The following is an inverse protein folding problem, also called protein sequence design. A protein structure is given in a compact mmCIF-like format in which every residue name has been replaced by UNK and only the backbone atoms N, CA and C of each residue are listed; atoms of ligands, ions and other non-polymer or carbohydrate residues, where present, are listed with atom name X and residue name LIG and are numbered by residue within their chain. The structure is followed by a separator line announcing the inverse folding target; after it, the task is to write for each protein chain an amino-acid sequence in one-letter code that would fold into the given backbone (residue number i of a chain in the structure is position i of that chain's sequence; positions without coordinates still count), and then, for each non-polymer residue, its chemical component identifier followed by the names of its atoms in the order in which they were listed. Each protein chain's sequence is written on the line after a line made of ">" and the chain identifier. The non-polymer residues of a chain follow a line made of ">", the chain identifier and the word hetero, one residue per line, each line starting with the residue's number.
data_IF_706166592867
#
_entry.id   IF_706166592867
#
_cell.length_a   1.000
_cell.length_b   1.000
_cell.length_c   1.000
_cell.angle_alpha   90.00
_cell.angle_beta   90.00
_cell.angle_gamma   90.00
#
_symmetry.space_group_name_H-M   'P 1'
#
loop_
_entity.id
_entity.type
_entity.pdbx_description
1 polymer ?
#
# COMPACT_ATOMS: atom_id res chain seq x y z
N UNK A 1 18.49 9.29 18.90
CA UNK A 1 17.61 9.86 17.83
C UNK A 1 18.31 8.72 16.56
N UNK A 2 17.62 7.42 15.64
CA UNK A 2 18.11 7.21 14.79
C UNK A 2 18.72 7.42 13.21
N UNK A 3 19.97 7.20 13.72
CA UNK A 3 21.46 7.87 12.47
C UNK A 3 21.49 6.83 11.66
N UNK A 4 20.16 6.20 10.73
CA UNK A 4 20.15 5.61 9.39
C UNK A 4 19.70 6.66 8.95
N UNK A 5 19.97 5.99 7.42
CA UNK A 5 19.63 6.96 6.47
C UNK A 5 19.77 6.34 5.04
N UNK A 6 18.84 6.67 4.08
CA UNK A 6 18.84 6.00 2.68
C UNK A 6 19.01 6.93 1.53
N UNK A 7 19.54 6.70 0.47
CA UNK A 7 19.17 7.67 -0.42
C UNK A 7 18.59 7.56 -1.21
N UNK A 8 17.44 8.56 -1.52
CA UNK A 8 16.35 9.04 -2.52
C UNK A 8 16.54 9.99 -3.16
N UNK A 9 15.97 9.70 -4.80
CA UNK A 9 16.36 11.17 -5.93
C UNK A 9 17.61 11.89 -5.62
N UNK A 10 18.66 11.90 -5.42
CA UNK A 10 19.93 12.37 -4.60
C UNK A 10 19.90 12.92 -3.64
N UNK A 11 19.05 12.39 -2.93
CA UNK A 11 18.69 13.59 -1.36
C UNK A 11 19.05 12.01 -0.35
N UNK A 12 20.49 12.64 0.65
CA UNK A 12 19.99 11.44 2.04
C UNK A 12 18.95 12.37 2.77
N UNK A 13 18.30 10.88 2.75
CA UNK A 13 17.08 11.45 4.08
C UNK A 13 17.31 9.96 5.28
N UNK A 14 16.91 10.94 6.06
CA UNK A 14 17.17 10.43 7.79
C UNK A 14 15.49 8.87 7.36
N UNK A 15 16.13 7.62 8.14
CA UNK A 15 15.00 7.03 8.53
C UNK A 15 14.23 6.97 10.07
N UNK A 16 12.92 6.41 10.11
CA UNK A 16 12.39 6.68 10.97
C UNK A 16 12.20 5.03 11.96
N UNK A 17 11.02 5.21 12.68
CA UNK A 17 10.86 3.77 13.33
C UNK A 17 9.09 3.62 13.30
N UNK A 18 8.49 2.33 12.72
CA UNK A 18 7.23 2.23 12.46
C UNK A 18 6.51 2.30 14.06
N UNK A 19 4.66 2.61 13.73
CA UNK A 19 4.04 2.18 14.80
C UNK A 19 4.14 1.00 16.49
N UNK A 20 4.56 -0.09 14.98
CA UNK A 20 4.88 -1.54 15.63
C UNK A 20 5.65 -1.05 16.32
N UNK A 21 6.80 -0.67 16.08
CA UNK A 21 8.17 -0.59 16.98
C UNK A 21 7.69 0.40 18.29
N UNK A 22 7.34 1.39 18.13
CA UNK A 22 6.51 2.51 19.02
C UNK A 22 5.48 1.33 20.17
N UNK A 23 4.48 0.54 19.59
CA UNK A 23 4.11 -0.18 20.48
C UNK A 23 4.63 -1.14 21.26
N UNK A 24 5.67 -1.63 20.90
CA UNK A 24 6.37 -2.58 21.31
C UNK A 24 7.31 -2.29 22.37
N UNK A 25 8.14 -1.08 22.10
CA UNK A 25 8.82 -0.52 23.28
C UNK A 25 7.84 -0.07 24.38
N UNK A 26 7.07 0.90 23.54
CA UNK A 26 6.37 1.07 24.91
C UNK A 26 5.42 -0.09 26.28
N UNK A 27 4.88 -1.32 25.14
CA UNK A 27 4.73 -2.73 25.75
C UNK A 27 6.11 -2.85 26.73
N UNK A 28 7.23 -2.90 26.23
CA UNK A 28 8.47 -3.82 26.81
C UNK A 28 8.73 -2.67 28.29
N UNK A 29 8.72 -1.01 28.13
CA UNK A 29 8.88 -0.02 29.20
C UNK A 29 7.92 -0.41 30.06
N UNK A 30 6.77 -0.34 29.84
CA UNK A 30 5.31 -0.77 30.85
C UNK A 30 5.32 -2.06 31.15
N UNK A 31 5.72 -2.88 30.94
CA UNK A 31 5.85 -4.23 31.66
C UNK A 31 7.33 -4.37 32.33
N UNK A 32 8.19 -3.72 32.42
CA UNK A 32 9.42 -3.46 33.04
C UNK A 32 9.19 -2.86 34.36
N UNK A 33 8.27 -2.07 34.17
CA UNK A 33 7.99 -1.17 35.07
C UNK A 33 6.85 -1.45 35.95
N UNK A 34 5.92 -2.24 35.79
CA UNK A 34 4.80 -2.91 36.14
C UNK A 34 5.92 -4.38 37.42
N UNK A 35 6.57 -5.10 36.73
CA UNK A 35 7.40 -6.16 36.89
C UNK A 35 8.63 -5.24 38.21
N UNK A 36 8.94 -4.49 38.01
CA UNK A 36 10.32 -3.96 39.11
C UNK A 36 9.75 -3.03 39.80
N UNK A 37 8.37 -2.13 39.94
CA UNK A 37 7.89 -1.15 40.78
C UNK A 37 8.61 0.00 40.09
N UNK A 38 9.82 -0.06 39.45
CA UNK A 38 10.64 1.17 39.10
C UNK A 38 10.27 2.02 38.19
N UNK A 39 10.03 3.00 38.06
CA UNK A 39 10.35 4.22 36.81
C UNK A 39 11.34 3.75 35.90
N UNK A 40 11.21 3.69 34.36
CA UNK A 40 12.44 3.62 33.59
C UNK A 40 12.22 5.44 32.81
N UNK A 41 13.22 5.76 32.11
CA UNK A 41 13.49 6.88 31.38
C UNK A 41 13.61 6.25 29.99
N UNK A 42 13.76 5.24 29.65
CA UNK A 42 14.13 4.40 27.94
C UNK A 42 14.45 3.35 27.99
N UNK A 43 13.67 2.73 26.92
CA UNK A 43 14.38 1.64 27.04
C UNK A 43 14.67 0.91 25.41
N UNK A 44 15.33 0.04 25.27
CA UNK A 44 16.19 -0.64 24.15
C UNK A 44 15.30 -2.19 23.62
N UNK A 45 14.66 -1.77 22.22
CA UNK A 45 14.10 -2.61 21.33
C UNK A 45 14.96 -3.43 20.36
N UNK A 46 15.07 -4.55 19.68
CA UNK A 46 15.64 -4.80 19.02
C UNK A 46 14.31 -4.77 17.69
N UNK A 47 14.82 -4.34 16.55
CA UNK A 47 14.03 -4.31 15.18
C UNK A 47 13.63 -5.47 14.54
N UNK A 48 12.69 -6.10 13.73
CA UNK A 48 12.98 -7.18 12.69
C UNK A 48 13.96 -7.10 11.88
N UNK A 49 14.44 -5.72 11.12
CA UNK A 49 15.70 -5.69 10.75
C UNK A 49 16.83 -6.07 11.13
N UNK A 50 17.12 -6.12 12.62
CA UNK A 50 18.29 -5.91 13.63
C UNK A 50 18.40 -4.93 14.27
N UNK A 51 18.11 -3.60 13.82
CA UNK A 51 18.39 -2.78 14.24
C UNK A 51 17.57 -2.64 15.75
N UNK A 52 19.55 -2.17 16.78
CA UNK A 52 18.82 -2.18 18.15
C UNK A 52 18.66 -0.12 18.12
N UNK A 53 17.44 0.00 18.78
CA UNK A 53 17.03 1.29 19.38
C UNK A 53 16.69 1.39 20.61
N UNK A 54 17.20 2.63 21.40
CA UNK A 54 17.00 2.69 22.57
C UNK A 54 15.91 4.12 22.65
N UNK A 55 14.85 4.15 23.12
CA UNK A 55 13.72 5.10 22.84
C UNK A 55 13.38 5.61 24.35
N UNK A 56 12.79 7.31 24.36
CA UNK A 56 12.78 7.32 25.48
C UNK A 56 11.15 7.31 25.75
N UNK A 57 10.86 7.20 27.28
CA UNK A 57 9.51 7.17 27.47
C UNK A 57 8.78 8.11 28.16
N UNK A 58 7.70 8.34 27.74
CA UNK A 58 6.63 9.43 27.71
C UNK A 58 5.87 9.26 28.43
N UNK A 59 4.92 9.68 29.00
CA UNK A 59 3.83 10.04 30.08
C UNK A 59 3.29 8.65 30.46
N UNK A 60 4.25 8.69 32.01
CA UNK A 60 4.35 7.13 32.91
C UNK A 60 3.58 7.34 33.86
N UNK A 61 2.19 6.86 33.95
CA UNK A 61 1.32 6.65 34.56
C UNK A 61 1.50 5.16 35.56
N UNK A 62 1.84 4.93 36.62
CA UNK A 62 2.08 4.03 37.98
C UNK A 62 1.00 3.72 38.45
N UNK A 63 0.22 2.82 38.90
CA UNK A 63 -1.09 1.64 39.52
C UNK A 63 -0.50 0.83 39.87
N UNK A 64 -1.05 0.28 41.22
CA UNK A 64 -0.88 -0.62 41.87
C UNK A 64 -0.88 -2.10 40.46
N UNK A 65 -1.70 -1.89 39.86
CA UNK A 65 -2.11 -3.76 38.88
C UNK A 65 -1.78 -3.39 37.92
N UNK A 66 -1.25 -2.20 36.93
CA UNK A 66 -0.89 -1.62 35.98
C UNK A 66 -0.12 -0.60 36.14
N UNK A 67 0.35 -0.14 34.76
CA UNK A 67 1.55 0.74 34.15
C UNK A 67 1.37 1.18 32.56
N UNK A 68 0.74 2.39 32.65
CA UNK A 68 0.85 2.92 31.34
C UNK A 68 1.83 3.61 30.65
N UNK A 69 2.43 3.77 29.66
CA UNK A 69 3.45 4.70 28.82
C UNK A 69 3.64 4.80 27.54
N UNK A 70 4.03 5.89 27.11
CA UNK A 70 3.92 6.54 25.49
C UNK A 70 5.84 6.32 24.91
N UNK A 71 5.15 6.09 23.93
CA UNK A 71 6.70 6.09 22.82
C UNK A 71 6.22 7.66 21.69
N UNK A 72 7.19 8.32 21.42
CA UNK A 72 6.55 9.05 20.49
C UNK A 72 7.18 8.93 19.01
N UNK A 73 6.12 8.42 18.20
CA UNK A 73 7.08 8.29 17.08
C UNK A 73 7.67 9.33 16.15
N UNK A 74 8.85 8.75 15.47
CA UNK A 74 9.38 9.84 14.51
C UNK A 74 9.66 8.66 13.09
N UNK A 75 8.96 9.56 12.35
CA UNK A 75 9.18 9.09 10.89
C UNK A 75 10.39 9.33 9.88
N UNK A 76 11.13 9.81 10.70
CA UNK A 76 12.33 10.66 9.91
C UNK A 76 12.20 11.41 8.91
N UNK A 77 12.66 11.51 8.03
CA UNK A 77 11.97 12.35 6.66
C UNK A 77 10.78 12.06 6.12
N UNK A 78 10.21 10.58 6.27
CA UNK A 78 8.87 10.59 5.33
C UNK A 78 8.02 11.21 5.70
N UNK A 79 6.88 11.84 4.61
CA UNK A 79 5.55 12.61 4.97
C UNK A 79 4.74 11.60 5.53
N UNK A 80 4.83 10.99 6.68
CA UNK A 80 4.06 10.55 7.12
C UNK A 80 3.31 10.84 8.22
N UNK A 81 1.89 10.62 8.15
CA UNK A 81 0.82 11.47 8.88
C UNK A 81 0.45 11.09 10.33
N UNK A 82 1.72 10.16 10.72
CA UNK A 82 1.70 9.53 12.06
C UNK A 82 3.12 10.30 12.59
N UNK A 83 3.81 10.83 11.48
CA UNK A 83 4.91 11.51 12.70
C UNK A 83 5.05 12.16 14.48
N UNK A 84 5.25 11.97 14.81
CA UNK A 84 5.37 12.61 16.29
C UNK A 84 4.07 12.31 17.20
N UNK A 85 3.07 11.65 16.60
CA UNK A 85 1.85 11.25 17.65
C UNK A 85 3.16 10.05 18.83
N UNK A 86 1.68 10.36 19.75
CA UNK A 86 2.10 9.04 21.13
C UNK A 86 1.31 7.75 20.81
N UNK A 87 2.33 6.49 20.64
CA UNK A 87 1.60 5.35 21.06
C UNK A 87 1.81 4.83 22.28
N UNK A 88 0.96 4.52 22.73
CA UNK A 88 0.92 4.20 24.43
C UNK A 88 0.59 2.61 24.05
N UNK A 89 1.06 2.20 25.94
CA UNK A 89 0.40 0.84 26.37
C UNK A 89 0.63 0.79 27.75
N UNK A 90 -0.58 0.48 28.01
CA UNK A 90 -1.21 -0.30 29.08
C UNK A 90 -1.20 -1.46 29.27
N UNK A 91 0.20 -2.35 30.10
CA UNK A 91 0.08 -3.44 30.91
C UNK A 91 -0.18 -3.32 32.45
N UNK A 92 -0.80 -4.85 32.57
CA UNK A 92 -1.56 -5.01 33.75
C UNK A 92 -1.42 -6.21 33.83
N UNK A 93 -1.67 -7.09 35.03
CA UNK A 93 -2.06 -8.69 35.36
C UNK A 93 -3.45 -8.85 35.22
N UNK A 94 -3.23 -10.34 34.43
CA UNK A 94 -4.25 -10.86 34.12
C UNK A 94 -4.99 -11.68 35.60
N UNK A 95 -5.61 -12.02 36.05
CA UNK A 95 -6.12 -12.50 37.50
C UNK A 95 -6.37 -13.78 36.73
N UNK A 96 -6.26 -15.18 37.51
CA UNK A 96 -6.53 -16.50 37.10
C UNK A 96 -6.11 -17.30 36.58
N UNK A 97 -6.22 -18.42 35.82
CA UNK A 97 -5.79 -19.46 35.76
C UNK A 97 -5.83 -19.42 33.93
N UNK A 98 -6.70 -18.60 33.39
CA UNK A 98 -7.84 -18.55 32.65
C UNK A 98 -7.15 -18.42 30.88
N UNK A 99 -5.88 -18.35 30.85
CA UNK A 99 -5.73 -18.06 29.28
C UNK A 99 -4.58 -19.16 29.53
N UNK A 100 -4.81 -19.65 28.15
CA UNK A 100 -3.04 -20.11 27.10
C UNK A 100 -2.05 -19.40 27.05
N UNK A 101 -2.90 -18.24 27.04
CA UNK A 101 -1.59 -17.11 26.45
C UNK A 101 -1.08 -16.55 27.56
N UNK A 102 0.33 -16.30 27.62
CA UNK A 102 1.35 -15.61 28.69
C UNK A 102 1.12 -14.32 28.76
N UNK A 103 0.94 -13.45 27.19
CA UNK A 103 0.28 -12.32 27.22
C UNK A 103 -0.53 -12.40 25.75
N UNK A 104 -1.69 -11.31 26.32
CA UNK A 104 -2.98 -10.91 25.64
C UNK A 104 -2.63 -9.55 25.30
N UNK A 105 -2.55 -9.34 23.98
CA UNK A 105 -2.80 -7.69 23.06
C UNK A 105 -4.11 -7.49 22.70
N UNK A 106 -4.50 -6.02 23.28
CA UNK A 106 -5.74 -5.92 22.25
C UNK A 106 -5.71 -4.36 21.85
N UNK A 107 -6.11 -3.59 21.02
CA UNK A 107 -6.06 -2.50 20.93
C UNK A 107 -7.12 -1.02 21.33
N UNK A 108 -6.43 -0.44 22.36
CA UNK A 108 -7.76 0.66 22.86
C UNK A 108 -7.95 2.18 21.79
N UNK A 109 -8.07 3.08 22.29
CA UNK A 109 -8.62 4.34 21.54
C UNK A 109 -7.40 4.62 20.69
N UNK A 110 -7.81 4.78 19.43
CA UNK A 110 -7.23 5.32 18.15
C UNK A 110 -6.38 4.23 17.59
N UNK A 111 -6.68 3.22 17.98
CA UNK A 111 -6.27 1.91 17.31
C UNK A 111 -7.81 1.26 16.29
N UNK A 112 -7.43 1.25 15.33
CA UNK A 112 -8.86 0.75 14.44
C UNK A 112 -9.11 -0.35 14.64
N UNK A 113 -9.97 -0.66 14.38
CA UNK A 113 -10.73 -1.96 14.51
C UNK A 113 -11.47 -2.52 12.88
N UNK A 114 -11.41 -4.05 12.84
CA UNK A 114 -10.98 -4.59 11.01
C UNK A 114 -12.32 -5.25 11.09
N UNK A 115 -13.32 -4.17 9.75
CA UNK A 115 -14.53 -4.88 10.02
C UNK A 115 -14.61 -5.49 8.62
N UNK A 116 -13.86 -5.53 7.89
CA UNK A 116 -13.58 -6.41 6.33
C UNK A 116 -13.11 -7.51 6.29
N UNK A 117 -13.08 -8.27 5.48
CA UNK A 117 -12.31 -9.75 4.95
C UNK A 117 -10.84 -9.75 4.40
N UNK A 118 -10.02 -10.33 4.26
CA UNK A 118 -8.72 -10.21 3.31
C UNK A 118 -7.65 -9.29 3.81
N UNK A 119 -7.71 -8.61 5.16
CA UNK A 119 -6.53 -7.74 6.13
C UNK A 119 -5.97 -9.52 6.62
N UNK A 120 -4.98 -8.97 7.37
CA UNK A 120 -4.36 -10.00 8.29
C UNK A 120 -4.49 -10.57 9.39
N UNK A 121 -5.78 -9.99 10.10
CA UNK A 121 -6.05 -10.16 11.46
C UNK A 121 -7.67 -10.41 10.76
N UNK A 122 -8.60 -11.15 11.56
CA UNK A 122 -9.73 -11.50 11.38
C UNK A 122 -10.66 -10.43 12.28
N UNK A 123 -11.97 -10.12 11.11
CA UNK A 123 -12.88 -8.81 11.55
C UNK A 123 -12.98 -9.12 12.88
N UNK A 124 -13.09 -8.00 13.73
CA UNK A 124 -13.44 -7.26 15.03
C UNK A 124 -12.45 -7.41 15.71
N UNK A 125 -11.19 -7.72 15.41
CA UNK A 125 -9.99 -7.56 15.88
C UNK A 125 -9.50 -6.22 15.68
N UNK A 126 -8.45 -6.23 16.73
CA UNK A 126 -7.36 -4.55 16.49
C UNK A 126 -6.73 -4.83 15.37
N UNK A 127 -6.14 -3.37 14.37
CA UNK A 127 -5.63 -3.43 13.70
C UNK A 127 -3.99 -3.00 13.88
N UNK A 128 -3.73 -4.72 14.64
CA UNK A 128 -2.24 -4.91 14.83
C UNK A 128 -1.95 -5.69 13.99
N UNK A 129 -1.02 -5.43 13.10
CA UNK A 129 -0.15 -6.61 11.91
C UNK A 129 0.59 -7.15 12.39
N UNK A 130 0.69 -8.74 12.34
CA UNK A 130 1.07 -9.85 12.81
C UNK A 130 2.67 -9.74 13.34
N UNK A 131 3.20 -8.70 12.41
CA UNK A 131 5.10 -8.68 13.11
C UNK A 131 5.00 -7.55 14.28
N UNK A 132 3.97 -6.75 14.47
CA UNK A 132 3.96 -5.40 15.58
C UNK A 132 3.70 -6.35 16.97
N UNK A 133 2.36 -7.06 16.47
CA UNK A 133 1.94 -7.92 17.40
C UNK A 133 2.60 -9.18 18.25
N UNK A 134 3.46 -9.90 17.29
CA UNK A 134 4.53 -10.31 17.45
C UNK A 134 5.88 -9.77 18.73
N UNK A 135 6.43 -8.43 18.09
CA UNK A 135 7.36 -7.90 18.75
C UNK A 135 6.52 -7.48 20.23
N UNK A 136 5.52 -6.62 20.24
CA UNK A 136 4.71 -6.33 21.59
C UNK A 136 5.44 -7.75 22.89
N UNK A 137 4.67 -9.09 22.04
CA UNK A 137 4.16 -10.52 22.49
C UNK A 137 5.47 -10.45 23.33
N UNK A 138 7.03 -10.61 22.43
CA UNK A 138 8.16 -10.63 22.73
C UNK A 138 8.82 -10.17 23.92
N UNK A 139 8.78 -8.70 23.64
CA UNK A 139 9.32 -7.64 24.24
C UNK A 139 8.66 -7.94 25.69
N UNK A 140 7.29 -7.84 26.01
CA UNK A 140 6.91 -8.40 27.53
C UNK A 140 7.36 -9.69 27.98
N UNK A 141 7.18 -10.65 26.84
CA UNK A 141 8.13 -12.05 27.79
C UNK A 141 9.79 -11.49 28.00
N UNK A 142 10.51 -11.19 27.27
CA UNK A 142 11.42 -10.62 27.72
C UNK A 142 11.49 -9.99 29.25
N UNK A 143 10.63 -9.39 29.05
CA UNK A 143 10.65 -8.04 30.44
C UNK A 143 10.16 -9.37 31.88
N UNK A 144 8.99 -10.09 31.41
CA UNK A 144 8.46 -11.19 31.90
C UNK A 144 9.94 -12.34 32.62
N UNK A 145 10.75 -12.32 31.66
CA UNK A 145 11.92 -13.14 32.12
C UNK A 145 12.80 -12.59 32.97
N UNK A 146 12.93 -11.59 32.44
CA UNK A 146 13.96 -10.80 33.02
C UNK A 146 14.08 -10.55 34.88
N UNK A 147 12.16 -10.57 35.07
CA UNK A 147 11.89 -10.50 36.50
C UNK A 147 11.54 -11.69 36.93
N UNK A 148 11.76 -12.56 36.05
CA UNK A 148 11.43 -14.34 36.86
C UNK A 148 9.79 -14.45 37.11
N UNK A 149 8.91 -13.55 36.16
CA UNK A 149 7.40 -13.42 36.29
C UNK A 149 6.72 -14.71 35.39
N UNK A 150 6.07 -15.59 35.80
CA UNK A 150 5.49 -17.04 35.16
C UNK A 150 4.01 -16.46 34.89
N UNK A 151 3.25 -15.52 35.75
CA UNK A 151 1.87 -14.92 35.04
C UNK A 151 1.94 -14.60 33.73
N UNK A 152 0.27 -14.34 33.53
CA UNK A 152 -0.15 -13.80 32.58
C UNK A 152 0.05 -12.27 32.46
N UNK A 153 -0.16 -11.27 30.85
CA UNK A 153 0.31 -10.38 31.11
C UNK A 153 -0.78 -9.56 29.95
N UNK A 154 -1.68 -8.66 30.18
CA UNK A 154 -2.67 -8.10 29.14
C UNK A 154 -2.27 -6.93 28.70
N UNK A 155 -2.00 -6.45 27.33
CA UNK A 155 -1.53 -5.04 26.63
C UNK A 155 -2.65 -4.53 25.99
N UNK A 156 -2.65 -3.22 26.23
CA UNK A 156 -3.43 -2.34 25.81
C UNK A 156 -2.91 -1.32 24.55
N UNK A 157 -3.04 -1.60 23.13
CA UNK A 157 -1.92 -0.24 22.41
C UNK A 157 -3.24 0.48 22.41
N UNK A 158 -2.59 2.08 22.42
CA UNK A 158 -3.74 3.08 22.16
C UNK A 158 -2.68 4.14 21.59
N UNK A 159 -3.21 5.23 20.69
CA UNK A 159 -3.09 6.10 20.16
C UNK A 159 -4.15 7.37 19.86
N UNK A 160 -4.52 7.96 21.05
CA UNK A 160 -5.76 8.91 21.20
C UNK A 160 -5.89 9.92 19.73
N UNK A 161 -4.71 10.10 19.04
CA UNK A 161 -4.90 10.91 18.55
C UNK A 161 -5.09 9.99 17.19
N UNK A 162 -4.70 8.85 16.60
CA UNK A 162 -4.70 8.09 15.85
C UNK A 162 -6.54 7.99 15.19
N UNK A 163 -7.58 8.52 16.13
CA UNK A 163 -8.83 8.32 15.74
C UNK A 163 -8.64 9.74 14.51
N UNK A 164 -8.44 11.19 14.77
CA UNK A 164 -8.33 11.72 14.23
C UNK A 164 -7.50 11.45 12.42
N UNK A 165 -6.50 11.19 12.82
CA UNK A 165 -5.68 11.07 11.73
C UNK A 165 -5.45 9.83 11.07
N UNK A 166 -6.70 8.82 11.27
CA UNK A 166 -7.00 7.49 10.77
C UNK A 166 -7.93 8.00 9.25
N UNK A 167 -8.56 9.27 9.23
CA UNK A 167 -9.43 10.12 8.83
C UNK A 167 -8.23 10.41 6.95
N UNK A 168 -7.06 10.45 7.38
CA UNK A 168 -6.01 11.36 6.30
C UNK A 168 -5.67 9.61 5.85
N UNK A 169 -5.41 8.54 6.56
CA UNK A 169 -4.71 7.26 6.05
C UNK A 169 -5.84 6.46 4.67
N UNK A 170 -5.20 5.47 4.61
CA UNK A 170 -5.92 4.22 3.78
C UNK A 170 -6.88 3.26 4.51
N UNK A 171 -6.88 3.83 5.65
CA UNK A 171 -7.90 3.02 6.78
C UNK A 171 -8.95 2.52 6.40
N UNK A 172 -9.77 3.59 6.30
CA UNK A 172 -11.41 3.48 5.95
C UNK A 172 -11.54 3.04 4.71
N UNK A 173 -10.68 3.16 3.96
CA UNK A 173 -10.87 2.23 2.67
C UNK A 173 -10.25 0.72 2.79
N UNK A 174 -9.55 0.41 3.84
CA UNK A 174 -9.49 -1.11 4.15
C UNK A 174 -10.45 -1.73 5.11
N UNK A 175 -11.15 -0.73 5.39
CA UNK A 175 -12.68 -0.99 6.10
C UNK A 175 -11.86 -1.27 7.73
N UNK A 176 -10.89 -0.53 8.10
CA UNK A 176 -10.39 -0.26 9.26
C UNK A 176 -10.67 1.21 9.92
N UNK A 177 -11.88 0.93 10.86
CA UNK A 177 -12.47 1.89 11.40
C UNK A 177 -11.95 2.49 13.17
N UNK A 178 -12.21 3.18 13.26
CA UNK A 178 -12.04 4.00 14.91
C UNK A 178 -10.70 4.14 15.10
N UNK A 179 -9.27 4.05 13.99
CA UNK A 179 -8.12 4.36 14.29
C UNK A 179 -7.31 4.37 13.33
N UNK A 180 -5.74 4.10 14.07
CA UNK A 180 -4.93 3.93 12.62
C UNK A 180 -4.19 3.06 13.23
N UNK A 181 -3.63 1.78 12.03
CA UNK A 181 -3.17 0.70 12.49
C UNK A 181 -1.61 0.74 12.93
N UNK A 182 -1.57 0.07 13.76
CA UNK A 182 -0.14 -0.55 14.35
C UNK A 182 0.21 -1.39 13.02
N UNK A 183 1.65 -1.05 12.59
CA UNK A 183 2.22 -1.44 11.27
C UNK A 183 3.41 -1.15 11.14
N UNK A 184 4.46 -2.14 10.63
CA UNK A 184 5.70 -2.09 10.40
C UNK A 184 6.10 -3.51 10.08
N UNK A 185 6.85 -4.08 9.11
CA UNK A 185 7.26 -5.60 9.23
C UNK A 185 9.10 -5.70 9.30
N UNK A 186 9.88 -4.25 8.97
CA UNK A 186 11.05 -4.11 9.49
C UNK A 186 11.32 -3.51 10.48
N UNK A 187 10.20 -2.95 11.19
CA UNK A 187 10.04 -2.00 12.39
C UNK A 187 10.82 -0.23 11.98
N UNK A 188 11.41 -0.34 10.95
CA UNK A 188 12.21 0.95 10.32
C UNK A 188 11.55 1.66 9.23
N UNK A 189 11.23 2.77 9.87
CA UNK A 189 10.72 3.60 8.11
C UNK A 189 11.69 3.57 7.18
N UNK A 190 11.53 3.63 5.98
CA UNK A 190 12.20 4.30 5.03
C UNK A 190 11.23 5.56 4.36
N UNK A 191 12.11 6.66 4.36
CA UNK A 191 11.58 7.37 3.52
C UNK A 191 11.41 7.00 1.99
N UNK A 192 10.06 7.24 1.55
CA UNK A 192 9.59 7.11 0.22
C UNK A 192 9.63 6.00 -0.34
N UNK A 193 9.44 4.78 0.35
CA UNK A 193 9.25 3.16 0.20
C UNK A 193 8.62 2.96 -0.72
N UNK A 194 9.24 2.63 -1.51
CA UNK A 194 8.05 1.56 -2.78
C UNK A 194 7.20 0.57 -2.55
N UNK A 195 7.95 -0.16 -1.83
CA UNK A 195 7.81 -1.54 -1.13
C UNK A 195 6.56 -1.32 -0.28
N UNK A 196 6.30 -0.20 0.42
CA UNK A 196 5.25 0.12 0.88
C UNK A 196 3.60 0.62 0.53
N UNK A 197 4.23 1.26 -1.11
CA UNK A 197 3.17 1.56 -1.70
C UNK A 197 2.30 0.05 -2.41
N UNK A 198 3.57 -1.12 -2.49
CA UNK A 198 3.30 -2.04 -2.96
C UNK A 198 2.42 -3.16 -2.49
N UNK A 199 3.11 -3.23 -1.14
CA UNK A 199 2.16 -3.66 -0.25
C UNK A 199 0.48 -3.06 0.07
N UNK A 200 0.71 -2.11 0.16
CA UNK A 200 -0.57 -1.60 0.03
C UNK A 200 -1.47 -2.22 -1.17
N UNK A 201 -0.89 -1.96 -2.57
CA UNK A 201 -1.82 -2.17 -3.39
C UNK A 201 -2.03 -3.99 -3.33
N UNK A 202 -1.10 -5.01 -2.67
CA UNK A 202 -1.32 -6.07 -2.16
C UNK A 202 -2.81 -6.55 -1.56
N UNK A 203 -2.49 -5.46 -0.33
CA UNK A 203 -3.56 -5.35 0.44
C UNK A 203 -5.08 -4.98 0.23
N UNK A 204 -5.17 -4.41 -1.11
CA UNK A 204 -6.50 -3.75 -1.32
C UNK A 204 -6.73 -4.84 -2.00
N UNK A 205 -5.62 -5.79 -3.20
CA UNK A 205 -5.92 -6.98 -4.28
C UNK A 205 -6.61 -7.87 -2.85
N UNK A 206 -6.10 -8.04 -1.83
CA UNK A 206 -6.76 -9.20 -1.10
C UNK A 206 -8.17 -8.88 -0.72
N UNK A 207 -8.39 -7.74 -0.30
CA UNK A 207 -9.53 -7.41 0.11
C UNK A 207 -10.61 -7.68 -0.92
N UNK A 208 -10.72 -6.81 -2.33
CA UNK A 208 -11.49 -7.25 -3.02
C UNK A 208 -11.73 -8.54 -3.72
N UNK A 209 -11.00 -9.55 -3.50
CA UNK A 209 -11.18 -11.28 -3.58
C UNK A 209 -11.98 -11.60 -2.17
N UNK A 210 -11.38 -11.69 -1.17
CA UNK A 210 -11.70 -11.58 0.02
C UNK A 210 -13.38 -11.23 0.08
N UNK A 211 -13.99 -10.46 -0.39
CA UNK A 211 -14.92 -9.80 -0.62
C UNK A 211 -16.00 -10.09 -2.10
N UNK A 212 -15.49 -11.21 -2.56
CA UNK A 212 -15.72 -12.36 -3.67
C UNK A 212 -15.62 -11.71 -5.10
N UNK A 213 -14.87 -10.71 -5.23
CA UNK A 213 -14.53 -10.26 -6.57
C UNK A 213 -14.35 -10.66 -7.44
N UNK A 214 -14.14 -11.50 -8.61
CA UNK A 214 -13.44 -11.96 -9.39
C UNK A 214 -12.38 -11.34 -10.30
N UNK A 215 -13.29 -10.31 -10.46
CA UNK A 215 -12.83 -9.60 -12.19
C UNK A 215 -12.30 -8.22 -11.76
N UNK A 216 -10.89 -7.94 -11.55
CA UNK A 216 -10.67 -7.07 -10.96
C UNK A 216 -10.29 -5.97 -11.84
N UNK A 217 -10.42 -4.95 -11.15
CA UNK A 217 -10.47 -3.35 -12.07
C UNK A 217 -9.40 -2.64 -11.46
N UNK A 218 -8.10 -2.24 -12.21
CA UNK A 218 -7.27 -1.66 -11.88
C UNK A 218 -7.07 -0.05 -12.47
N UNK A 219 -6.86 1.22 -11.43
CA UNK A 219 -6.32 2.26 -12.54
C UNK A 219 -4.78 2.55 -11.94
N UNK A 220 -3.83 2.90 -13.20
CA UNK A 220 -2.59 3.80 -12.68
C UNK A 220 -2.96 5.34 -12.35
N UNK A 221 -3.45 5.48 -11.01
CA UNK A 221 -3.11 6.65 -10.97
C UNK A 221 -4.45 7.22 -11.01
N UNK A 222 -4.77 8.89 -10.76
CA UNK A 222 -5.95 9.87 -10.29
C UNK A 222 -6.71 10.01 -11.81
N UNK A 223 -5.85 9.77 -12.65
CA UNK A 223 -6.59 10.12 -13.98
C UNK A 223 -7.70 8.88 -14.96
N UNK A 224 -7.15 8.05 -14.58
CA UNK A 224 -7.55 6.77 -14.44
C UNK A 224 -9.09 6.60 -13.72
N UNK A 225 -8.86 6.94 -12.29
CA UNK A 225 -10.35 6.79 -11.74
C UNK A 225 -11.09 7.88 -11.71
N UNK A 226 -10.82 9.20 -11.85
CA UNK A 226 -11.73 10.05 -12.94
C UNK A 226 -12.28 9.78 -14.28
N UNK A 227 -11.43 9.13 -14.70
CA UNK A 227 -12.12 8.44 -15.84
C UNK A 227 -12.92 7.35 -16.17
N UNK A 228 -12.81 6.47 -15.35
CA UNK A 228 -14.36 5.51 -14.80
C UNK A 228 -15.42 6.20 -14.17
N UNK A 229 -15.35 7.21 -13.02
CA UNK A 229 -16.14 7.90 -12.69
C UNK A 229 -16.51 8.27 -13.69
N UNK A 230 -16.30 9.37 -14.59
CA UNK A 230 -16.72 10.73 -15.53
C UNK A 230 -17.01 9.89 -16.80
N UNK A 231 -16.80 8.59 -17.08
CA UNK A 231 -17.23 8.58 -18.60
C UNK A 231 -17.22 7.46 -18.22
N UNK A 232 -17.35 6.49 -17.74
CA UNK A 232 -17.76 4.60 -17.41
C UNK A 232 -18.79 4.58 -16.15
N UNK A 233 -19.05 5.73 -15.73
CA UNK A 233 -20.13 5.91 -14.70
C UNK A 233 -19.64 4.87 -13.09
N UNK A 234 -18.55 4.63 -13.01
CA UNK A 234 -17.88 3.45 -12.07
C UNK A 234 -17.49 4.05 -10.48
N UNK A 235 -18.06 3.30 -9.84
CA UNK A 235 -17.36 4.08 -8.41
C UNK A 235 -15.72 4.05 -8.11
N UNK A 236 -15.06 4.56 -8.42
CA UNK A 236 -13.71 4.98 -7.32
C UNK A 236 -13.25 3.70 -6.10
N UNK A 237 -13.98 3.30 -5.23
CA UNK A 237 -14.04 2.52 -4.84
C UNK A 237 -13.73 1.06 -4.92
N UNK A 238 -14.37 0.68 -6.23
CA UNK A 238 -14.41 -0.44 -7.19
C UNK A 238 -12.98 -0.51 -8.02
N UNK A 239 -12.32 0.47 -8.13
CA UNK A 239 -10.98 0.56 -8.43
C UNK A 239 -9.62 0.34 -7.77
N UNK A 240 -8.89 -0.52 -7.78
CA UNK A 240 -7.54 -0.59 -7.14
C UNK A 240 -6.95 0.63 -8.05
N UNK A 241 -5.77 1.14 -6.93
CA UNK A 241 -4.67 2.23 -7.40
C UNK A 241 -3.45 1.45 -7.83
N UNK A 242 -2.86 0.98 -9.01
CA UNK A 242 -1.18 0.64 -8.86
C UNK A 242 -0.41 1.56 -9.22
N UNK A 243 -0.73 2.78 -9.35
CA UNK A 243 0.50 4.16 -9.35
C UNK A 243 1.20 3.66 -10.80
N UNK A 244 2.64 3.11 -10.38
CA UNK A 244 3.30 3.13 -11.67
C UNK A 244 3.75 1.39 -11.82
N UNK A 245 3.12 0.94 -10.57
CA UNK A 245 3.57 -0.74 -10.57
C UNK A 245 2.68 -1.72 -11.33
N UNK A 246 2.63 -1.65 -12.25
CA UNK A 246 1.60 -2.23 -13.26
C UNK A 246 2.16 -3.75 -13.31
N UNK A 247 3.69 -3.67 -13.09
CA UNK A 247 4.00 -5.25 -13.36
C UNK A 247 3.41 -6.02 -12.28
N UNK A 248 3.90 -5.51 -10.85
CA UNK A 248 3.96 -5.80 -9.69
C UNK A 248 2.29 -6.28 -9.73
N UNK A 249 1.21 -5.38 -9.99
CA UNK A 249 0.00 -5.69 -9.81
C UNK A 249 -0.62 -6.53 -10.60
N UNK A 250 0.29 -6.90 -11.34
CA UNK A 250 -0.53 -8.24 -12.59
C UNK A 250 0.15 -9.34 -11.62
N UNK A 251 1.44 -9.65 -11.14
CA UNK A 251 1.48 -10.48 -10.42
C UNK A 251 0.65 -10.77 -9.10
N UNK A 252 0.57 -9.75 -8.48
CA UNK A 252 -0.20 -9.97 -7.67
C UNK A 252 -1.47 -10.34 -7.53
N UNK A 253 -2.27 -9.74 -8.72
CA UNK A 253 -3.53 -10.34 -9.25
C UNK A 253 -3.26 -12.02 -9.08
N UNK A 254 -2.64 -12.29 -9.86
CA UNK A 254 -2.36 -13.60 -10.71
C UNK A 254 -2.06 -14.54 -9.13
N UNK A 255 -1.55 -13.97 -8.44
CA UNK A 255 -1.00 -15.09 -6.93
C UNK A 255 -2.26 -14.87 -5.76
N UNK A 256 -3.07 -13.68 -6.08
CA UNK A 256 -4.46 -13.67 -4.98
C UNK A 256 -5.58 -14.38 -5.29
N UNK A 257 -5.62 -15.04 -6.74
CA UNK A 257 -6.37 -15.68 -7.34
C UNK A 257 -7.31 -15.13 -8.27
N UNK A 258 -7.41 -14.22 -8.78
CA UNK A 258 -8.52 -13.08 -9.61
C UNK A 258 -8.69 -14.33 -10.68
N UNK A 259 -9.68 -14.47 -10.98
CA UNK A 259 -10.03 -14.94 -12.43
C UNK A 259 -9.63 -13.89 -13.56
N UNK A 260 -9.87 -12.74 -13.54
CA UNK A 260 -9.46 -11.72 -14.64
C UNK A 260 -9.08 -10.30 -13.92
N UNK A 261 -8.59 -9.39 -14.80
CA UNK A 261 -7.80 -8.21 -14.90
C UNK A 261 -8.39 -7.35 -15.94
N UNK A 262 -8.88 -5.88 -15.30
CA UNK A 262 -9.41 -4.94 -16.49
C UNK A 262 -8.21 -3.53 -16.19
N UNK A 263 -7.25 -3.18 -17.13
CA UNK A 263 -6.04 -2.07 -16.82
C UNK A 263 -7.30 -0.83 -18.01
N UNK A 264 -7.30 0.09 -16.77
CA UNK A 264 -8.07 1.68 -17.39
C UNK A 264 -6.84 2.49 -16.99
N UNK A 265 -5.78 3.11 -18.10
CA UNK A 265 -5.53 3.97 -17.71
C UNK A 265 -5.12 4.84 -19.10
N UNK A 266 -4.17 6.06 -18.58
CA UNK A 266 -4.08 7.17 -19.41
C UNK A 266 -2.58 7.05 -20.36
N UNK A 267 -3.02 7.24 -21.64
CA UNK A 267 -1.91 7.20 -22.35
C UNK A 267 -0.32 7.39 -22.30
N UNK A 268 -0.45 8.63 -21.51
CA UNK A 268 0.92 8.72 -20.95
C UNK A 268 1.91 8.05 -19.55
N UNK A 269 1.19 6.73 -19.77
CA UNK A 269 1.44 5.69 -18.88
C UNK A 269 1.07 4.46 -19.39
N UNK A 270 -0.04 4.02 -20.60
CA UNK A 270 -0.06 2.97 -20.71
C UNK A 270 0.68 2.65 -21.90
N UNK A 271 0.83 3.58 -22.76
CA UNK A 271 1.84 3.59 -24.31
C UNK A 271 3.23 3.08 -23.69
N UNK A 272 3.97 2.99 -22.78
CA UNK A 272 5.61 2.39 -22.34
C UNK A 272 4.69 0.74 -22.29
N UNK A 273 3.59 0.10 -21.68
CA UNK A 273 3.26 -1.29 -22.13
C UNK A 273 3.75 -1.71 -23.28
N UNK A 274 3.57 -0.93 -24.33
CA UNK A 274 3.84 -1.29 -25.64
C UNK A 274 5.49 -1.43 -26.21
N UNK A 275 5.63 -1.20 -24.78
CA UNK A 275 7.51 -1.54 -25.27
C UNK A 275 8.06 -2.44 -23.65
N UNK A 276 7.07 -3.29 -23.19
CA UNK A 276 7.03 -4.02 -22.09
C UNK A 276 7.74 -3.50 -20.70
N UNK A 277 7.33 -2.23 -21.02
CA UNK A 277 7.95 -1.12 -19.63
C UNK A 277 6.57 -1.34 -18.63
N UNK A 278 6.97 -2.52 -17.88
CA UNK A 278 6.11 -2.64 -16.45
C UNK A 278 5.74 -1.40 -15.19
N UNK A 279 7.09 -0.62 -15.30
CA UNK A 279 6.98 0.55 -14.36
C UNK A 279 7.18 1.72 -14.80
N UNK A 280 5.71 2.24 -14.91
CA UNK A 280 5.30 3.44 -15.81
C UNK A 280 5.91 4.78 -15.07
N UNK A 281 6.93 4.50 -13.97
CA UNK A 281 7.78 5.74 -13.84
C UNK A 281 8.16 6.30 -14.33
N UNK A 282 8.55 7.60 -15.04
CA UNK A 282 9.50 8.15 -15.98
C UNK A 282 11.25 8.40 -15.37
N UNK A 283 11.23 7.99 -14.36
CA UNK A 283 12.43 7.86 -13.48
C UNK A 283 12.72 6.61 -13.96
N UNK A 284 11.65 5.37 -14.04
CA UNK A 284 12.32 3.83 -14.47
C UNK A 284 12.33 4.09 -15.96
N UNK A 285 12.22 4.85 -16.79
CA UNK A 285 12.02 4.22 -17.91
C UNK A 285 10.88 5.60 -19.01
N UNK A 286 11.13 6.11 -19.61
CA UNK A 286 10.54 6.65 -20.85
C UNK A 286 10.53 5.75 -21.87
N UNK A 287 10.16 6.05 -23.19
CA UNK A 287 10.10 5.18 -24.75
C UNK A 287 8.47 6.01 -25.03
N UNK A 288 7.93 6.98 -24.97
CA UNK A 288 6.84 6.76 -24.66
C UNK A 288 6.32 7.14 -26.78
N UNK A 289 7.47 8.28 -27.14
CA UNK A 289 7.84 8.92 -28.48
C UNK A 289 8.37 7.54 -29.12
N UNK A 290 8.92 7.12 -28.33
CA UNK A 290 9.56 5.64 -29.56
C UNK A 290 8.61 4.44 -29.79
N UNK A 291 7.48 4.27 -28.84
CA UNK A 291 6.25 3.04 -28.88
C UNK A 291 5.76 3.60 -29.94
N UNK A 292 5.24 5.15 -29.86
CA UNK A 292 4.05 6.08 -30.92
C UNK A 292 4.94 5.84 -32.46
N UNK A 293 5.87 6.21 -32.00
CA UNK A 293 6.12 6.19 -33.97
C UNK A 293 7.09 5.09 -34.28
N UNK A 294 7.39 4.19 -33.73
CA UNK A 294 7.01 2.50 -34.15
C UNK A 294 5.61 1.89 -33.96
N UNK A 295 4.70 2.43 -33.65
CA UNK A 295 3.31 1.73 -33.75
C UNK A 295 2.88 2.64 -35.06
N UNK A 296 3.07 4.28 -35.33
CA UNK A 296 2.72 4.49 -36.22
C UNK A 296 3.42 4.04 -38.06
N UNK A 297 4.34 3.50 -37.99
CA UNK A 297 5.21 3.30 -38.89
C UNK A 297 4.54 1.86 -39.21
N UNK A 298 4.71 0.83 -38.11
CA UNK A 298 3.83 -0.35 -38.34
C UNK A 298 2.25 -0.42 -38.88
N UNK A 299 1.78 1.34 -38.68
CA UNK A 299 0.12 1.23 -38.74
C UNK A 299 0.64 2.05 -40.64
N UNK A 300 1.72 2.25 -41.27
CA UNK A 300 1.99 2.88 -42.16
C UNK A 300 2.14 4.03 -42.35
N UNK A 301 2.55 4.93 -41.54
CA UNK A 301 2.58 5.91 -41.63
C UNK A 301 4.90 6.08 -42.14
N UNK A 302 4.16 7.56 -42.87
CA UNK A 302 5.67 8.32 -43.64
C UNK A 302 6.75 8.83 -42.49
N UNK A 303 8.31 8.21 -43.02
CA UNK A 303 8.68 8.98 -41.82
C UNK A 303 8.93 10.11 -41.43
N UNK A 304 8.85 10.88 -42.04
CA UNK A 304 8.88 12.60 -41.79
C UNK A 304 7.71 12.65 -40.62
N UNK A 305 6.24 11.86 -40.28
CA UNK A 305 5.54 11.86 -39.46
C UNK A 305 5.66 11.01 -38.18
N UNK A 306 6.64 9.76 -38.31
CA UNK A 306 7.23 9.34 -37.19
C UNK A 306 8.36 10.74 -36.37
N UNK A 307 9.00 11.47 -37.09
CA UNK A 307 10.01 11.97 -36.84
C UNK A 307 9.69 13.04 -36.02
N UNK A 308 8.42 13.69 -36.08
CA UNK A 308 7.70 14.66 -35.98
C UNK A 308 6.86 14.04 -34.50
N UNK A 309 6.88 12.96 -34.13
CA UNK A 309 6.08 11.85 -32.73
C UNK A 309 7.48 11.96 -31.96
N UNK A 310 8.95 11.45 -32.88
CA UNK A 310 9.85 11.73 -31.82
C UNK A 310 10.27 12.36 -31.24
N UNK A 311 10.19 14.14 -32.03
CA UNK A 311 10.50 15.33 -31.76
C UNK A 311 9.27 15.80 -30.43
N UNK A 312 8.41 15.14 -30.22
CA UNK A 312 7.48 15.61 -29.32
C UNK A 312 7.78 15.61 -27.64
N UNK A 313 7.62 16.45 -27.01
CA UNK A 313 7.32 16.33 -25.22
C UNK A 313 6.19 15.27 -24.58
N UNK A 314 4.92 15.49 -24.86
CA UNK A 314 3.96 14.78 -24.50
C UNK A 314 3.33 13.78 -25.42
N UNK A 315 2.54 12.98 -25.10
CA UNK A 315 2.01 11.92 -25.87
C UNK A 315 0.49 12.83 -26.70
N UNK A 316 -0.04 13.49 -25.69
CA UNK A 316 -1.42 14.45 -26.76
C UNK A 316 -0.40 15.35 -27.78
N UNK A 317 0.49 15.85 -27.90
CA UNK A 317 1.37 16.30 -29.05
C UNK A 317 1.56 15.39 -30.25
N UNK A 318 2.03 14.36 -29.88
CA UNK A 318 1.79 13.00 -30.76
C UNK A 318 0.40 13.26 -31.24
N UNK A 319 -0.13 12.60 -30.34
CA UNK A 319 -1.85 12.15 -30.84
C UNK A 319 -2.37 13.10 -31.96
N UNK A 320 -2.01 14.64 -31.37
CA UNK A 320 -2.40 16.13 -32.46
C UNK A 320 -1.70 15.53 -33.92
N UNK A 321 -0.53 15.05 -34.03
CA UNK A 321 0.30 14.85 -35.23
C UNK A 321 -0.15 13.65 -36.42
N UNK A 322 -0.70 12.72 -35.74
CA UNK A 322 -1.30 11.22 -35.59
C UNK A 322 -2.68 11.86 -36.25
N UNK A 323 -3.46 12.81 -35.84
CA UNK A 323 -5.03 12.77 -35.90
C UNK A 323 -4.74 13.50 -37.29
N UNK A 324 -3.69 14.79 -37.55
CA UNK A 324 -3.49 15.28 -38.39
C UNK A 324 -3.45 14.82 -39.75
N UNK A 325 -2.55 13.67 -39.46
CA UNK A 325 -2.12 12.81 -40.52
C UNK A 325 -2.78 11.50 -40.82
N UNK A 326 -3.92 11.58 -40.59
CA UNK A 326 -5.15 10.68 -40.16
C UNK A 326 -4.69 9.22 -39.99
N UNK A 327 -3.73 9.22 -39.13
CA UNK A 327 -3.07 8.35 -38.63
C UNK A 327 -3.20 7.57 -37.43
N UNK A 328 -4.06 7.99 -36.50
CA UNK A 328 -4.44 7.80 -35.27
C UNK A 328 -5.28 6.71 -35.04
N UNK A 329 -6.54 5.97 -35.72
CA UNK A 329 -6.32 4.85 -35.08
C UNK A 329 -6.23 3.67 -35.43
N UNK A 330 -5.18 3.73 -36.66
CA UNK A 330 -4.28 2.88 -36.90
C UNK A 330 -3.26 2.45 -36.05
N UNK A 331 -2.79 3.34 -35.66
CA UNK A 331 -1.50 3.84 -34.97
C UNK A 331 -2.06 3.11 -33.49
N UNK A 332 -2.88 3.41 -32.97
CA UNK A 332 -3.50 3.09 -31.91
C UNK A 332 -4.15 1.56 -31.84
N UNK A 333 -4.67 0.98 -33.00
CA UNK A 333 -4.57 -0.11 -33.01
C UNK A 333 -3.21 -1.06 -32.94
N UNK A 334 -1.92 -0.82 -33.63
CA UNK A 334 -0.89 -1.46 -33.45
C UNK A 334 -1.00 -1.32 -32.30
N UNK A 335 -0.61 -0.34 -31.46
CA UNK A 335 -0.05 0.23 -30.21
C UNK A 335 -0.75 -1.22 -28.93
N UNK A 336 -2.37 -1.39 -29.10
CA UNK A 336 -3.42 -1.68 -28.78
C UNK A 336 -3.31 -3.53 -28.55
N UNK A 337 -2.46 -4.22 -30.21
CA UNK A 337 -1.92 -5.21 -30.00
C UNK A 337 -0.69 -5.60 -29.21
N UNK A 338 -0.03 -4.39 -29.28
CA UNK A 338 1.40 -4.81 -28.91
C UNK A 338 0.71 -4.44 -26.94
N UNK A 339 -0.02 -4.08 -26.60
CA UNK A 339 -0.14 -3.92 -24.91
C UNK A 339 -0.62 -4.71 -24.77
N UNK A 340 -1.65 -5.57 -25.66
CA UNK A 340 -2.83 -7.06 -25.06
C UNK A 340 -1.56 -8.48 -25.14
N UNK A 341 -0.41 -8.59 -26.02
CA UNK A 341 0.62 -9.03 -25.98
C UNK A 341 1.75 -9.29 -24.95
N UNK A 342 1.48 -8.22 -24.65
CA UNK A 342 2.86 -7.81 -23.22
C UNK A 342 2.18 -8.24 -21.47
N UNK A 343 0.82 -8.09 -21.85
CA UNK A 343 -0.02 -8.33 -20.85
C UNK A 343 -0.24 -9.90 -20.86
N UNK A 344 -0.93 -10.42 -21.64
CA UNK A 344 -0.70 -12.19 -21.70
C UNK A 344 0.64 -12.43 -21.24
N UNK A 345 1.80 -12.05 -21.89
CA UNK A 345 2.91 -13.05 -21.33
C UNK A 345 3.62 -12.39 -19.90
N UNK A 346 2.88 -11.10 -19.57
CA UNK A 346 3.55 -11.69 -18.28
C UNK A 346 2.42 -12.29 -17.14
N UNK A 347 1.05 -12.33 -17.67
CA UNK A 347 0.12 -12.88 -16.49
C UNK A 347 0.25 -14.74 -17.05
N UNK A 348 1.02 -14.88 -17.73
CA UNK A 348 1.68 -16.13 -18.13
C UNK A 348 -0.03 -17.04 -18.81
N UNK A 349 -1.32 -16.44 -19.27
CA UNK A 349 -2.43 -17.13 -19.27
C UNK A 349 -2.77 -17.56 -18.20
N UNK A 350 -2.26 -17.32 -17.13
CA UNK A 350 -3.04 -17.32 -15.75
C UNK A 350 -4.29 -16.42 -15.48
N UNK A 351 -4.60 -15.69 -15.69
CA UNK A 351 -6.37 -14.67 -15.50
C UNK A 351 -6.44 -14.12 -17.26
N UNK A 352 -7.79 -13.75 -17.25
CA UNK A 352 -8.40 -12.95 -18.27
C UNK A 352 -7.48 -11.43 -17.91
N UNK A 353 -6.97 -10.74 -19.13
CA UNK A 353 -6.64 -10.00 -18.67
C UNK A 353 -6.65 -8.73 -20.20
N UNK A 354 -7.09 -7.45 -19.73
CA UNK A 354 -7.55 -6.94 -20.50
C UNK A 354 -7.16 -5.38 -20.32
N UNK A 355 -7.23 -4.59 -21.13
CA UNK A 355 -6.67 -2.86 -21.17
C UNK A 355 -7.79 -2.12 -22.28
N UNK A 356 -7.90 -1.02 -21.68
CA UNK A 356 -8.52 0.43 -22.00
C UNK A 356 -7.41 1.74 -21.99
N UNK A 357 -7.08 1.95 -23.04
CA UNK A 357 -6.25 2.98 -23.09
C UNK A 357 -7.06 4.56 -23.49
N UNK A 358 -7.06 5.77 -23.05
CA UNK A 358 -7.77 6.72 -22.88
C UNK A 358 -6.86 7.94 -22.63
N UNK A 359 -7.34 8.94 -23.17
CA UNK A 359 -6.90 10.47 -23.27
C UNK A 359 -7.55 11.55 -22.70
N UNK A 360 -7.40 12.62 -22.17
CA UNK A 360 -8.35 13.51 -21.71
C UNK A 360 -8.97 14.30 -22.58
N UNK A 361 -8.41 14.53 -23.70
CA UNK A 361 -8.52 15.24 -24.74
C UNK A 361 -9.61 14.26 -26.14
N UNK A 362 -8.60 13.19 -26.28
CA UNK A 362 -9.85 12.04 -27.70
C UNK A 362 -10.53 11.13 -26.83
N UNK A 363 -10.64 10.99 -25.34
CA UNK A 363 -11.63 9.89 -25.06
C UNK A 363 -11.01 8.69 -24.95
N UNK A 364 -11.53 7.41 -25.21
CA UNK A 364 -11.31 6.22 -25.48
C UNK A 364 -10.39 6.10 -26.50
N UNK A 365 -9.11 5.83 -27.02
CA UNK A 365 -7.80 5.61 -27.74
C UNK A 365 -7.83 4.08 -28.34
N UNK A 366 -8.65 3.35 -27.40
CA UNK A 366 -8.19 1.74 -27.67
C UNK A 366 -8.28 1.16 -26.67
N UNK A 367 -8.72 -0.16 -27.03
CA UNK A 367 -9.16 -1.47 -26.25
C UNK A 367 -8.80 -2.75 -26.55
N UNK A 368 -8.05 -3.67 -25.88
CA UNK A 368 -7.82 -4.59 -25.90
C UNK A 368 -8.95 -5.98 -26.77
N UNK A 369 -8.89 -6.96 -27.04
CA UNK A 369 -10.20 -7.71 -27.37
C UNK A 369 -11.08 -8.09 -26.54
N UNK A 370 -9.99 -8.64 -25.14
CA UNK A 370 -11.10 -8.76 -23.97
C UNK A 370 -11.45 -7.68 -23.36
N UNK A 371 -11.31 -6.37 -23.29
CA UNK A 371 -11.63 -5.37 -22.46
C UNK A 371 -13.55 -5.04 -22.16
N UNK A 372 -13.77 -4.94 -23.35
CA UNK A 372 -15.32 -4.91 -23.63
C UNK A 372 -16.15 -5.76 -22.74
N UNK A 373 -15.69 -7.35 -22.52
CA UNK A 373 -16.27 -7.78 -22.04
C UNK A 373 -16.06 -8.23 -20.39
N UNK A 374 -14.61 -7.87 -20.01
CA UNK A 374 -14.29 -7.33 -18.55
C UNK A 374 -15.21 -6.47 -18.30
N UNK A 375 -15.14 -5.18 -18.83
CA UNK A 375 -16.24 -3.64 -18.19
C UNK A 375 -17.86 -4.82 -18.15
N UNK A 376 -18.29 -5.39 -19.02
CA UNK A 376 -19.50 -5.93 -18.74
C UNK A 376 -19.39 -6.49 -17.74
N UNK A 377 -18.52 -7.91 -17.27
CA UNK A 377 -18.39 -8.81 -16.21
C UNK A 377 -18.52 -7.79 -15.33
N UNK A 378 -17.65 -6.67 -14.81
CA UNK A 378 -17.82 -5.89 -13.70
C UNK A 378 -18.90 -4.71 -13.58
N UNK A 379 -19.70 -4.33 -15.15
CA UNK A 379 -20.63 -3.35 -14.45
C UNK A 379 -21.90 -4.33 -14.10
N UNK A 380 -22.17 -6.02 -14.14
CA UNK A 380 -23.15 -6.65 -13.99
C UNK A 380 -22.77 -7.11 -12.42
N UNK A 381 -21.84 -6.98 -12.19
CA UNK A 381 -21.43 -7.40 -10.88
C UNK A 381 -22.21 -6.70 -9.67
N UNK A 382 -22.73 -5.20 -10.50
CA UNK A 382 -23.11 -4.24 -9.79
C UNK A 382 -24.60 -4.51 -9.15
N UNK A 383 -25.35 -5.34 -9.65
CA UNK A 383 -26.68 -5.72 -9.36
C UNK A 383 -26.96 -6.80 -8.38
N UNK A 384 -25.74 -7.49 -7.92
CA UNK A 384 -26.00 -8.82 -7.12
C UNK A 384 -26.00 -8.65 -5.66
#
# INVERSE_FOLDING_TARGET
>A
MLERYVYKNQKKMRCGYTTGTCACAAAKAAACMLLSGRRIESVSVITPMGVELTLPVYEITMEQDSVTCAIKKDSGDDPDVTNGILIYASVSYIEGDSTDKRVVTDGGTGVGRITKKGLSRPVGEAAINPVPLKMIEEGVLEAAENYSYEGSLKVVISAPQGVEIAKKTFNPNLGITGGISILGTTGIVEPMSEQALIDTIRTEIKMHIAEGERVLLIAPGNYGQDFLLNTLGIELKRSIKCSNYIGDTIDMVCDAGAEAMLLVGHIGKLVKLGAGIMNTHSKAADGRMEVLAACAIRAGAEADTARKILDCVTTEAALDILKKSDMLENTMKQLMIRIEDVLQRRSCGKIRIGAIVFSNEYGILGKTKTADKLLEDIMENNYG
#
